data_IF_098850235111
#
_entry.id   IF_098850235111
#
_cell.length_a   1.000
_cell.length_b   1.000
_cell.length_c   1.000
_cell.angle_alpha   90.00
_cell.angle_beta   90.00
_cell.angle_gamma   90.00
#
_symmetry.space_group_name_H-M   'P 1'
#
loop_
_entity.id
_entity.type
_entity.pdbx_description
1 polymer ?
#
# COMPACT_ATOMS: atom_id res chain seq x y z
N UNK A 1 -14.70 4.36 -51.50
CA UNK A 1 -14.61 3.27 -50.91
C UNK A 1 -13.70 3.60 -49.42
N UNK A 2 -14.37 3.85 -48.22
CA UNK A 2 -13.90 3.99 -46.74
C UNK A 2 -15.11 3.74 -46.19
N UNK A 3 -16.07 2.50 -45.87
CA UNK A 3 -16.36 2.50 -44.84
C UNK A 3 -16.40 1.53 -44.16
N UNK A 4 -15.24 1.45 -43.16
CA UNK A 4 -15.63 0.45 -41.84
C UNK A 4 -14.46 0.78 -40.78
N UNK A 5 -15.15 2.30 -40.50
CA UNK A 5 -14.07 2.43 -39.04
C UNK A 5 -15.21 3.24 -37.87
N UNK A 6 -16.34 3.23 -38.35
CA UNK A 6 -17.42 3.83 -37.20
C UNK A 6 -17.89 2.66 -36.33
N UNK A 7 -18.04 1.59 -36.28
CA UNK A 7 -18.22 0.17 -35.53
C UNK A 7 -17.49 0.09 -34.26
N UNK A 8 -16.23 0.25 -34.28
CA UNK A 8 -15.42 0.38 -33.51
C UNK A 8 -15.43 1.37 -32.60
N UNK A 9 -15.54 2.65 -32.84
CA UNK A 9 -15.19 4.11 -32.29
C UNK A 9 -16.75 3.93 -31.48
N UNK A 10 -18.12 3.48 -32.28
CA UNK A 10 -19.59 3.59 -31.52
C UNK A 10 -19.61 2.43 -30.28
N UNK A 11 -18.66 1.56 -30.74
CA UNK A 11 -18.77 0.31 -29.67
C UNK A 11 -18.11 1.15 -28.03
N UNK A 12 -16.58 1.70 -28.21
CA UNK A 12 -16.06 2.51 -27.40
C UNK A 12 -16.52 3.39 -26.73
N UNK A 13 -17.80 4.06 -27.45
CA UNK A 13 -18.74 5.05 -26.89
C UNK A 13 -19.63 4.57 -26.21
N UNK A 14 -20.11 3.41 -26.80
CA UNK A 14 -21.49 2.81 -26.13
C UNK A 14 -20.55 2.23 -24.78
N UNK A 15 -19.54 1.53 -24.68
CA UNK A 15 -18.79 1.08 -23.73
C UNK A 15 -18.27 1.78 -22.77
N UNK A 16 -17.84 3.28 -22.47
CA UNK A 16 -17.58 4.22 -22.15
C UNK A 16 -19.13 4.80 -21.68
N UNK A 17 -19.87 4.98 -22.59
CA UNK A 17 -21.31 5.50 -21.46
C UNK A 17 -22.11 4.65 -20.72
N UNK A 18 -22.12 3.13 -21.09
CA UNK A 18 -22.59 1.73 -20.73
C UNK A 18 -21.85 1.33 -18.74
N UNK A 19 -20.62 2.29 -18.20
CA UNK A 19 -19.99 2.35 -17.27
C UNK A 19 -20.22 2.89 -16.61
N UNK A 20 -20.40 4.63 -17.36
CA UNK A 20 -20.53 5.76 -16.76
C UNK A 20 -22.09 6.07 -16.06
N UNK A 21 -23.16 5.29 -16.78
CA UNK A 21 -24.03 5.19 -16.50
C UNK A 21 -24.55 4.49 -14.94
N UNK A 22 -24.04 3.26 -14.64
CA UNK A 22 -24.05 2.60 -13.68
C UNK A 22 -23.51 3.51 -11.99
N UNK A 23 -21.78 3.83 -12.78
CA UNK A 23 -21.51 4.58 -11.53
C UNK A 23 -22.19 5.85 -10.91
N UNK A 24 -22.86 6.69 -11.69
CA UNK A 24 -23.74 8.23 -11.27
C UNK A 24 -25.02 7.34 -10.49
N UNK A 25 -25.78 6.21 -10.70
CA UNK A 25 -26.88 6.19 -9.84
C UNK A 25 -26.41 5.36 -8.87
N UNK A 26 -25.39 4.90 -8.91
CA UNK A 26 -24.62 4.10 -7.45
C UNK A 26 -24.14 5.52 -6.56
N UNK A 27 -23.92 6.78 -7.24
CA UNK A 27 -23.13 7.79 -6.25
C UNK A 27 -24.43 8.89 -5.46
N UNK A 28 -25.38 8.01 -5.73
CA UNK A 28 -26.56 9.37 -5.22
C UNK A 28 -27.18 8.68 -3.98
N UNK A 29 -26.76 7.85 -3.63
CA UNK A 29 -27.24 7.74 -2.20
C UNK A 29 -25.68 7.67 -1.26
N UNK A 30 -25.02 8.11 -1.66
CA UNK A 30 -23.22 8.08 -0.83
C UNK A 30 -23.69 9.45 -0.53
N UNK A 31 -24.50 10.54 -0.85
CA UNK A 31 -24.65 12.10 -0.05
C UNK A 31 -25.74 12.49 0.49
N UNK A 32 -26.65 11.27 0.90
CA UNK A 32 -27.57 11.10 2.33
C UNK A 32 -26.84 11.07 3.54
N UNK A 33 -26.55 12.34 4.07
CA UNK A 33 -25.96 12.39 4.76
C UNK A 33 -26.99 12.45 6.19
N UNK A 34 -27.08 11.51 6.99
CA UNK A 34 -28.05 10.82 8.00
C UNK A 34 -27.67 11.53 8.99
N UNK A 35 -27.78 12.50 9.61
CA UNK A 35 -27.64 13.58 10.49
C UNK A 35 -27.43 13.60 11.98
N UNK A 36 -27.39 12.32 12.35
CA UNK A 36 -28.11 12.36 13.76
C UNK A 36 -26.95 11.23 14.46
N UNK A 37 -26.34 10.64 13.94
CA UNK A 37 -25.36 9.68 14.56
C UNK A 37 -23.57 10.36 14.78
N UNK A 38 -23.73 10.65 15.98
CA UNK A 38 -22.24 11.25 16.16
C UNK A 38 -21.45 10.09 15.63
N UNK A 39 -20.68 10.05 14.28
CA UNK A 39 -20.26 9.06 13.99
C UNK A 39 -19.04 8.80 14.98
N UNK A 40 -18.64 8.02 15.98
CA UNK A 40 -17.35 8.15 16.81
C UNK A 40 -16.37 7.78 15.98
N UNK A 41 -14.96 8.64 15.95
CA UNK A 41 -13.55 8.71 15.25
C UNK A 41 -12.77 7.21 16.12
N UNK A 42 -12.72 6.22 15.45
CA UNK A 42 -12.36 4.93 16.05
C UNK A 42 -11.32 4.08 15.22
N UNK A 43 -9.77 5.12 14.67
CA UNK A 43 -9.19 4.39 14.20
C UNK A 43 -8.22 2.52 14.51
N UNK A 44 -7.33 1.74 13.70
CA UNK A 44 -7.12 0.80 14.68
C UNK A 44 -5.91 1.75 14.60
N UNK A 45 -5.72 1.74 15.68
CA UNK A 45 -4.37 1.69 16.51
C UNK A 45 -3.45 0.95 16.64
N UNK A 46 -1.74 0.93 15.92
CA UNK A 46 -0.32 0.45 15.79
C UNK A 46 0.54 1.86 15.88
N UNK A 47 1.60 0.35 16.45
CA UNK A 47 2.72 1.27 16.21
C UNK A 47 3.83 1.67 14.56
N UNK A 48 4.54 1.96 14.33
CA UNK A 48 5.43 1.91 12.98
C UNK A 48 5.05 2.35 12.27
N UNK A 49 4.37 3.70 12.07
CA UNK A 49 3.55 4.20 11.17
C UNK A 49 4.10 3.97 9.36
N UNK A 50 5.24 4.37 9.60
CA UNK A 50 6.47 4.09 8.24
C UNK A 50 6.08 3.05 7.05
N UNK A 51 5.57 1.99 7.99
CA UNK A 51 4.85 0.58 7.20
C UNK A 51 3.83 0.12 6.69
N UNK A 52 2.98 1.41 7.01
CA UNK A 52 1.88 1.44 6.01
C UNK A 52 1.82 2.72 4.99
N UNK A 53 2.95 3.50 4.61
CA UNK A 53 2.65 4.42 3.68
C UNK A 53 3.41 3.76 2.25
N UNK A 54 2.75 3.87 1.76
CA UNK A 54 3.21 3.16 0.21
C UNK A 54 4.61 3.72 -0.47
N UNK A 55 5.59 3.62 -1.29
CA UNK A 55 6.91 4.38 -1.14
C UNK A 55 6.80 4.83 -2.92
N UNK A 56 6.50 4.01 -3.26
CA UNK A 56 6.47 3.79 -4.90
C UNK A 56 5.38 4.97 -5.64
N UNK A 57 5.93 5.83 -6.42
CA UNK A 57 5.07 6.66 -7.26
C UNK A 57 4.31 6.32 -8.41
N UNK A 58 4.54 4.92 -8.85
CA UNK A 58 3.46 4.12 -10.21
C UNK A 58 2.23 3.56 -9.05
N UNK A 59 2.03 3.05 -8.01
CA UNK A 59 1.16 2.98 -7.17
C UNK A 59 0.29 3.88 -6.42
N UNK A 60 1.11 5.12 -6.28
CA UNK A 60 0.63 6.45 -5.94
C UNK A 60 0.01 7.10 -6.80
N UNK A 61 0.32 7.08 -7.82
CA UNK A 61 -0.79 7.62 -9.33
C UNK A 61 -2.17 6.65 -9.74
N UNK A 62 -2.43 5.52 -9.19
CA UNK A 62 -3.31 4.53 -8.83
C UNK A 62 -4.19 4.53 -7.79
N UNK A 63 -3.93 5.57 -7.00
CA UNK A 63 -4.80 5.47 -5.09
C UNK A 63 -4.24 4.25 -4.67
N UNK A 64 -3.15 4.50 -4.30
CA UNK A 64 -2.28 3.42 -4.07
C UNK A 64 -2.49 1.77 -3.90
N UNK A 65 -3.03 1.23 -5.31
CA UNK A 65 -3.13 -0.15 -5.44
C UNK A 65 -1.79 -0.84 -6.19
N UNK A 66 -1.26 -1.90 -5.89
CA UNK A 66 0.11 -2.49 -6.26
C UNK A 66 -0.19 -3.86 -6.18
N UNK A 67 -1.08 -4.41 -5.10
CA UNK A 67 -1.10 -5.57 -5.14
C UNK A 67 -1.09 -6.86 -6.51
N UNK A 68 -1.65 -6.41 -6.83
CA UNK A 68 -1.85 -7.25 -8.63
C UNK A 68 -1.51 -6.58 -9.73
N UNK A 69 -0.86 -5.63 -9.59
CA UNK A 69 -0.51 -4.92 -10.98
C UNK A 69 0.72 -5.67 -11.37
N UNK A 70 1.33 -5.53 -12.84
CA UNK A 70 2.66 -5.82 -13.34
C UNK A 70 3.61 -5.81 -12.66
N UNK A 71 4.54 -6.88 -12.16
CA UNK A 71 5.85 -7.23 -11.51
C UNK A 71 6.71 -5.96 -12.05
N UNK A 72 6.98 -5.06 -11.15
CA UNK A 72 7.97 -4.11 -11.47
C UNK A 72 9.25 -4.13 -10.27
N UNK A 73 10.29 -3.16 -9.81
CA UNK A 73 11.20 -3.10 -9.02
C UNK A 73 10.53 -3.25 -7.47
N UNK A 74 9.65 -2.19 -7.70
CA UNK A 74 8.95 -1.73 -6.28
C UNK A 74 7.88 -2.81 -5.70
N UNK A 75 7.83 -4.27 -6.18
CA UNK A 75 7.17 -4.91 -5.90
C UNK A 75 6.98 -5.87 -4.46
N UNK A 76 8.63 -5.68 -3.92
CA UNK A 76 8.90 -6.02 -2.40
C UNK A 76 8.01 -5.22 -1.27
N UNK A 77 7.57 -3.91 -1.67
CA UNK A 77 6.81 -3.61 -1.01
C UNK A 77 5.36 -4.02 -0.86
N UNK A 78 4.71 -4.15 -2.34
CA UNK A 78 3.58 -4.62 -2.13
C UNK A 78 3.32 -6.35 -2.50
N UNK A 79 4.25 -6.84 -3.45
CA UNK A 79 3.94 -8.32 -3.21
C UNK A 79 5.59 -8.62 -3.86
N UNK A 80 6.34 -9.58 -3.00
CA UNK A 80 7.80 -10.16 -3.63
C UNK A 80 7.16 -11.38 -4.66
N UNK A 81 6.21 -11.92 -4.75
CA UNK A 81 5.95 -13.10 -5.38
C UNK A 81 6.08 -12.77 -7.00
N UNK A 82 5.89 -11.32 -6.86
CA UNK A 82 5.58 -11.05 -8.46
C UNK A 82 7.64 -11.19 -8.95
N UNK A 83 8.01 -11.30 -8.54
CA UNK A 83 9.52 -11.32 -9.09
C UNK A 83 9.93 -12.25 -10.11
N UNK A 84 9.79 -13.57 -9.66
CA UNK A 84 9.44 -14.59 -10.90
C UNK A 84 9.12 -13.91 -12.26
N UNK A 85 7.91 -13.21 -12.14
CA UNK A 85 7.15 -13.06 -13.61
C UNK A 85 7.93 -11.24 -13.93
N UNK A 86 8.88 -10.90 -13.43
CA UNK A 86 9.80 -9.88 -13.83
C UNK A 86 10.64 -10.47 -15.23
N UNK A 87 10.51 -9.91 -16.15
CA UNK A 87 11.02 -9.46 -17.82
C UNK A 87 12.79 -9.73 -17.39
N UNK A 88 13.14 -8.40 -17.32
CA UNK A 88 14.39 -8.61 -16.46
C UNK A 88 14.94 -9.29 -15.28
N UNK A 89 16.44 -9.76 -15.64
CA UNK A 89 16.78 -10.24 -14.44
C UNK A 89 16.95 -9.47 -13.20
N UNK A 90 17.23 -8.73 -13.30
CA UNK A 90 17.68 -7.89 -11.72
C UNK A 90 17.31 -6.43 -12.11
N UNK A 91 16.73 -5.72 -11.04
CA UNK A 91 16.38 -4.39 -10.93
C UNK A 91 16.62 -3.77 -9.81
N UNK A 92 16.99 -2.24 -9.44
CA UNK A 92 17.12 -1.40 -8.25
C UNK A 92 15.83 -0.23 -8.43
N UNK A 93 15.10 -0.01 -7.35
CA UNK A 93 15.08 1.44 -7.48
C UNK A 93 14.89 1.92 -5.99
N UNK A 94 15.06 3.64 -6.57
CA UNK A 94 14.75 4.76 -5.40
C UNK A 94 13.79 5.07 -5.35
N UNK A 95 13.07 5.58 -4.10
CA UNK A 95 11.39 5.98 -4.02
C UNK A 95 12.13 7.11 -2.90
N UNK A 96 11.42 8.15 -3.12
CA UNK A 96 11.59 9.33 -2.41
C UNK A 96 10.07 10.13 -2.52
N UNK A 97 9.24 10.24 -0.63
CA UNK A 97 8.11 11.09 -0.62
C UNK A 97 8.47 12.03 0.42
N UNK A 98 8.81 13.06 -0.08
CA UNK A 98 8.43 14.25 1.05
C UNK A 98 6.72 13.92 1.89
N UNK A 99 6.94 13.53 2.74
CA UNK A 99 5.50 13.22 3.79
C UNK A 99 4.58 14.64 4.52
N UNK A 100 3.46 14.73 4.48
CA UNK A 100 2.84 15.76 5.54
C UNK A 100 3.36 17.05 5.21
N UNK A 101 3.93 17.65 3.79
CA UNK A 101 4.66 18.58 3.80
C UNK A 101 3.72 20.18 4.00
N UNK A 102 2.51 19.99 4.01
CA UNK A 102 1.69 21.11 4.36
C UNK A 102 1.88 21.39 6.18
N UNK A 103 1.78 20.24 6.83
CA UNK A 103 1.85 20.63 7.96
C UNK A 103 3.60 20.62 8.29
N UNK A 104 4.46 19.95 7.92
CA UNK A 104 5.91 19.92 8.44
C UNK A 104 6.78 19.76 7.44
N UNK A 105 8.06 20.24 7.54
CA UNK A 105 8.70 20.76 6.40
C UNK A 105 9.81 19.21 6.24
N UNK A 106 10.44 18.90 7.42
CA UNK A 106 11.25 17.83 7.35
C UNK A 106 11.21 16.45 7.56
N UNK A 107 9.98 15.86 7.45
CA UNK A 107 9.18 14.43 7.35
C UNK A 107 8.90 13.80 6.07
N UNK A 108 10.32 12.95 5.74
CA UNK A 108 10.86 12.33 4.66
C UNK A 108 10.54 10.62 4.66
N UNK A 109 10.19 10.06 3.76
CA UNK A 109 10.39 8.76 3.50
C UNK A 109 11.16 8.23 1.84
N UNK A 110 12.12 7.98 2.13
CA UNK A 110 13.37 7.24 1.61
C UNK A 110 12.91 5.56 1.76
N UNK A 111 12.96 5.16 0.78
CA UNK A 111 13.07 3.76 0.22
C UNK A 111 13.89 2.62 -0.70
N UNK A 112 14.48 2.16 -0.50
CA UNK A 112 15.14 0.86 -1.90
C UNK A 112 14.96 0.15 -1.64
N UNK A 113 14.48 -0.62 -3.11
CA UNK A 113 14.48 -2.11 -3.27
C UNK A 113 14.41 -2.28 -4.54
N UNK A 114 14.98 -3.74 -4.25
CA UNK A 114 16.09 -4.37 -5.29
C UNK A 114 15.81 -6.18 -5.69
N UNK A 115 15.87 -6.66 -6.17
CA UNK A 115 15.48 -8.46 -7.14
C UNK A 115 16.86 -8.71 -7.76
N UNK A 116 16.90 -10.03 -7.23
CA UNK A 116 17.65 -10.67 -8.64
C UNK A 116 16.89 -12.19 -8.78
N UNK A 117 16.61 -12.47 -10.12
CA UNK A 117 15.68 -13.80 -10.67
C UNK A 117 17.06 -14.54 -10.20
N UNK A 118 16.81 -15.88 -9.85
CA UNK A 118 17.91 -16.94 -9.81
C UNK A 118 17.25 -17.83 -10.63
N UNK A 119 17.81 -17.81 -11.51
CA UNK A 119 17.02 -19.12 -12.91
C UNK A 119 15.58 -18.03 -13.57
N UNK A 120 14.95 -19.58 -13.91
CA UNK A 120 13.49 -18.56 -14.45
C UNK A 120 12.33 -18.81 -13.14
N UNK A 121 12.18 -19.65 -12.05
CA UNK A 121 11.64 -19.87 -11.33
C UNK A 121 11.18 -18.87 -10.07
N UNK A 122 12.91 -18.70 -9.97
CA UNK A 122 12.70 -18.11 -8.41
C UNK A 122 13.78 -16.91 -8.42
N UNK A 123 13.07 -15.61 -7.34
CA UNK A 123 14.02 -14.53 -6.71
C UNK A 123 14.59 -14.50 -5.62
N UNK A 124 15.29 -13.81 -5.64
CA UNK A 124 15.80 -13.16 -3.44
C UNK A 124 15.05 -11.64 -4.01
N UNK A 125 14.69 -11.11 -3.28
CA UNK A 125 14.66 -9.82 -2.99
C UNK A 125 15.13 -8.64 -1.96
N UNK A 126 15.21 -7.58 -1.77
CA UNK A 126 15.09 -7.09 -0.19
C UNK A 126 14.67 -5.56 -0.82
N UNK A 127 14.72 -4.56 0.43
CA UNK A 127 14.43 -3.05 0.61
C UNK A 127 14.97 -2.76 1.99
N UNK A 128 15.21 -1.39 1.95
CA UNK A 128 15.47 -0.13 2.98
C UNK A 128 14.78 0.56 2.79
N UNK A 129 14.01 1.20 4.37
CA UNK A 129 13.45 2.12 4.21
C UNK A 129 14.12 2.46 5.42
N UNK A 130 13.62 4.60 5.37
CA UNK A 130 14.09 5.23 6.05
C UNK A 130 13.15 6.28 6.08
N UNK A 131 12.56 6.47 7.39
CA UNK A 131 11.25 7.70 7.94
C UNK A 131 12.10 8.21 8.65
N UNK A 132 12.35 9.78 8.17
CA UNK A 132 12.52 10.82 9.33
C UNK A 132 11.28 11.52 9.59
N UNK A 133 11.30 11.94 10.92
CA UNK A 133 9.94 12.64 11.39
C UNK A 133 9.90 14.04 12.00
N UNK A 134 11.13 14.24 11.35
CA UNK A 134 11.53 15.65 10.98
C UNK A 134 12.32 15.69 12.86
N UNK A 135 12.13 17.40 13.08
CA UNK A 135 13.00 18.00 13.64
C UNK A 135 12.47 18.02 15.27
N UNK A 136 12.36 17.56 15.96
CA UNK A 136 11.22 17.98 17.60
C UNK A 136 11.97 18.68 18.48
N UNK A 137 11.87 19.80 19.08
CA UNK A 137 12.34 20.35 20.06
C UNK A 137 11.47 20.19 21.41
N UNK A 138 12.50 19.93 22.33
CA UNK A 138 12.31 19.40 23.32
C UNK A 138 12.27 20.62 24.60
N UNK A 139 11.40 20.57 25.34
CA UNK A 139 11.40 21.87 26.49
C UNK A 139 12.54 22.54 27.13
N UNK A 140 13.56 21.71 27.36
CA UNK A 140 15.42 22.03 27.68
C UNK A 140 15.78 22.68 26.28
N UNK A 141 15.12 22.88 25.09
CA UNK A 141 16.05 23.49 23.91
C UNK A 141 16.75 22.57 23.16
N UNK A 142 16.64 21.25 23.73
CA UNK A 142 17.38 20.35 22.90
C UNK A 142 16.65 19.85 22.05
N UNK A 143 17.32 19.32 20.93
CA UNK A 143 16.91 18.86 19.63
C UNK A 143 16.84 17.62 19.45
N UNK A 144 15.58 16.55 19.21
CA UNK A 144 15.86 15.27 19.19
C UNK A 144 15.01 15.29 17.34
N UNK A 145 15.71 14.00 16.36
CA UNK A 145 14.83 13.69 15.16
C UNK A 145 14.83 12.64 15.23
N UNK A 146 13.79 12.09 15.76
CA UNK A 146 12.77 10.98 15.64
C UNK A 146 13.03 10.27 14.33
N UNK A 147 13.13 8.84 14.30
CA UNK A 147 12.95 8.09 12.83
C UNK A 147 12.05 6.55 12.92
N UNK A 148 11.85 6.43 12.09
CA UNK A 148 11.75 4.25 11.83
C UNK A 148 12.68 3.92 10.75
N UNK A 149 13.26 2.85 10.88
CA UNK A 149 14.06 2.11 9.53
C UNK A 149 13.37 0.83 9.80
N UNK A 150 13.34 0.37 8.18
CA UNK A 150 13.39 -1.13 8.08
C UNK A 150 14.06 -1.97 7.09
N UNK A 151 14.46 -3.13 7.54
CA UNK A 151 15.58 -3.68 6.30
C UNK A 151 14.51 -5.50 6.50
N UNK A 152 14.32 -5.76 4.89
CA UNK A 152 13.97 -6.83 4.91
C UNK A 152 14.49 -7.78 3.27
N UNK A 153 14.21 -9.05 3.65
CA UNK A 153 14.47 -9.48 2.30
C UNK A 153 13.76 -10.70 2.22
N UNK A 154 13.13 -11.04 1.00
CA UNK A 154 12.18 -12.35 0.61
C UNK A 154 12.96 -13.23 -0.02
N UNK A 155 12.64 -14.68 -0.48
CA UNK A 155 12.46 -15.22 -1.21
C UNK A 155 11.25 -15.59 -1.99
N UNK A 156 10.66 -15.83 -3.24
CA UNK A 156 9.82 -16.12 -4.49
C UNK A 156 10.52 -17.01 -4.79
N UNK A 157 9.07 -17.70 -5.49
CA UNK A 157 9.22 -19.48 -6.02
C UNK A 157 7.95 -19.56 -7.26
N UNK A 158 8.11 -19.32 -8.55
CA UNK A 158 6.87 -20.05 -9.15
C UNK A 158 6.49 -21.77 -8.62
N UNK A 159 5.31 -22.10 -8.48
CA UNK A 159 5.02 -23.57 -8.27
C UNK A 159 4.42 -23.97 -9.48
N UNK A 160 4.07 -22.88 -10.79
CA UNK A 160 3.45 -23.08 -11.44
C UNK A 160 3.86 -21.88 -12.81
N UNK A 161 3.33 -22.30 -13.99
CA UNK A 161 3.46 -20.88 -15.23
C UNK A 161 2.81 -20.19 -14.61
N UNK A 162 1.76 -19.97 -14.37
CA UNK A 162 1.29 -18.96 -13.44
C UNK A 162 1.16 -18.71 -12.49
N UNK A 163 1.33 -19.24 -11.01
CA UNK A 163 1.50 -19.06 -9.61
C UNK A 163 2.93 -19.27 -8.80
N UNK A 164 2.59 -18.28 -7.91
CA UNK A 164 3.73 -18.09 -7.54
C UNK A 164 4.08 -17.70 -5.84
N UNK A 165 4.90 -18.31 -5.02
CA UNK A 165 4.43 -17.84 -3.63
C UNK A 165 5.74 -17.17 -3.45
N UNK A 166 6.23 -16.23 -2.11
CA UNK A 166 7.02 -15.66 -1.58
C UNK A 166 6.97 -15.71 -0.11
N UNK A 167 8.21 -15.57 0.64
CA UNK A 167 7.82 -15.06 1.80
C UNK A 167 8.94 -14.25 2.30
N UNK A 168 9.05 -13.47 3.06
CA UNK A 168 10.08 -12.31 3.98
C UNK A 168 10.19 -12.17 5.31
N UNK A 169 11.47 -11.81 5.34
CA UNK A 169 11.38 -11.76 6.62
C UNK A 169 12.07 -10.31 7.15
N UNK A 170 11.46 -9.65 7.79
CA UNK A 170 11.60 -7.91 8.17
C UNK A 170 11.89 -7.56 9.58
N UNK A 171 13.51 -6.89 9.64
CA UNK A 171 13.36 -6.03 11.34
C UNK A 171 13.32 -4.69 10.92
N UNK A 172 12.57 -4.30 11.89
CA UNK A 172 12.06 -2.80 12.23
C UNK A 172 12.46 -2.36 13.32
N UNK A 173 13.13 -1.10 13.19
CA UNK A 173 14.09 -0.12 13.80
C UNK A 173 13.30 0.97 14.39
N UNK A 174 13.06 1.36 15.33
CA UNK A 174 12.07 2.78 15.71
C UNK A 174 12.49 3.36 16.43
N UNK A 175 13.28 5.26 16.54
CA UNK A 175 13.77 5.72 17.79
C UNK A 175 12.69 6.61 17.62
N UNK A 176 11.71 6.84 18.57
CA UNK A 176 10.84 8.01 18.53
C UNK A 176 11.01 8.31 20.19
N UNK A 177 12.00 8.59 20.42
CA UNK A 177 12.59 9.58 21.91
C UNK A 177 12.27 10.96 21.16
N UNK A 178 11.88 11.67 22.21
CA UNK A 178 10.87 12.99 22.39
C UNK A 178 12.06 13.82 23.65
N UNK A 179 12.79 12.80 24.35
CA UNK A 179 13.78 13.48 24.84
C UNK A 179 14.48 12.31 25.38
N UNK A 180 15.51 12.52 26.36
CA UNK A 180 16.79 11.55 26.28
C UNK A 180 16.46 11.32 27.76
N UNK A 181 15.43 11.19 28.53
CA UNK A 181 14.81 10.29 29.92
C UNK A 181 15.50 8.66 29.62
N UNK A 182 15.89 8.49 30.73
CA UNK A 182 16.17 7.00 30.72
C UNK A 182 15.31 6.01 30.76
N UNK A 183 14.22 6.47 30.81
CA UNK A 183 13.02 5.15 30.71
C UNK A 183 12.41 4.93 29.16
N UNK A 184 12.72 5.94 28.23
CA UNK A 184 12.22 5.79 26.44
C UNK A 184 13.49 5.38 25.97
N UNK A 185 13.35 4.18 25.49
CA UNK A 185 14.25 3.77 24.56
C UNK A 185 14.02 3.53 23.38
N UNK A 186 14.85 2.73 22.53
CA UNK A 186 14.81 2.64 20.52
C UNK A 186 13.86 1.22 21.19
N UNK A 187 13.14 0.87 19.79
CA UNK A 187 12.23 -0.35 19.84
C UNK A 187 12.99 -0.90 18.32
N UNK A 188 13.04 -2.64 18.69
CA UNK A 188 12.61 -3.19 17.97
C UNK A 188 12.12 -4.55 17.47
N UNK A 189 11.60 -4.64 16.49
CA UNK A 189 10.90 -5.46 16.23
C UNK A 189 10.93 -6.65 15.02
N UNK A 190 10.33 -8.18 15.12
CA UNK A 190 10.67 -8.70 13.75
C UNK A 190 9.28 -9.40 12.89
N UNK A 191 9.28 -9.15 11.90
CA UNK A 191 7.71 -9.48 11.51
C UNK A 191 8.05 -10.27 10.26
N UNK A 192 6.63 -10.90 9.55
CA UNK A 192 7.52 -11.96 8.58
C UNK A 192 6.05 -11.39 7.88
N UNK A 193 6.52 -11.68 6.41
CA UNK A 193 5.38 -11.56 5.44
C UNK A 193 4.87 -12.74 4.34
N UNK A 194 3.86 -12.90 4.11
CA UNK A 194 3.66 -13.73 3.17
C UNK A 194 2.71 -13.87 2.16
N UNK A 195 2.97 -14.20 0.67
CA UNK A 195 2.80 -13.90 -0.71
C UNK A 195 2.81 -14.61 -1.25
N UNK A 196 0.79 -14.40 -2.42
CA UNK A 196 0.65 -15.06 -3.12
C UNK A 196 0.17 -14.60 -4.40
N UNK A 197 0.85 -14.98 -5.56
CA UNK A 197 0.37 -14.33 -6.80
C UNK A 197 0.19 -15.10 -8.05
N UNK A 198 -1.19 -14.79 -8.34
CA UNK A 198 -1.91 -15.46 -10.04
C UNK A 198 -2.09 -14.50 -11.04
N UNK A 199 -0.95 -15.32 -12.26
CA UNK A 199 -0.86 -14.36 -13.24
C UNK A 199 -1.50 -15.40 -14.46
N UNK A 200 -2.59 -15.20 -15.21
CA UNK A 200 -3.12 -15.68 -16.47
C UNK A 200 -3.66 -14.99 -17.70
N UNK A 201 -3.71 -15.09 -18.75
CA UNK A 201 -3.86 -14.83 -20.13
C UNK A 201 -5.38 -15.66 -19.94
N UNK A 202 -6.55 -13.95 -20.36
CA UNK A 202 -8.05 -14.48 -20.04
C UNK A 202 -8.58 -14.21 -21.27
N UNK A 203 -9.15 -14.69 -21.92
CA UNK A 203 -10.33 -14.19 -23.72
C UNK A 203 -10.87 -13.36 -23.00
N UNK A 204 -11.07 -11.71 -23.18
CA UNK A 204 -12.24 -10.69 -23.59
C UNK A 204 -12.76 -10.56 -24.59
N UNK A 205 -13.89 -11.71 -24.97
CA UNK A 205 -14.06 -11.37 -26.40
C UNK A 205 -13.23 -12.06 -27.23
N UNK A 206 -12.53 -10.80 -28.61
CA UNK A 206 -11.22 -11.03 -29.33
C UNK A 206 -10.05 -10.88 -28.88
N UNK A 207 -10.23 -10.16 -27.79
CA UNK A 207 -8.53 -10.05 -26.92
C UNK A 207 -8.53 -10.98 -26.05
N UNK A 208 -6.45 -11.07 -26.31
CA UNK A 208 -6.38 -11.62 -25.23
C UNK A 208 -5.70 -10.78 -23.99
N UNK A 209 -6.68 -10.73 -22.64
CA UNK A 209 -6.64 -10.08 -21.89
C UNK A 209 -5.36 -10.99 -20.57
N UNK A 210 -4.71 -10.05 -20.06
CA UNK A 210 -3.86 -10.48 -18.49
C UNK A 210 -4.50 -10.06 -17.41
N UNK A 211 -4.83 -11.38 -16.63
CA UNK A 211 -5.32 -11.30 -15.18
C UNK A 211 -4.94 -11.66 -14.09
N UNK A 212 -4.14 -10.37 -13.15
CA UNK A 212 -3.72 -10.30 -12.36
C UNK A 212 -4.54 -10.71 -10.82
N UNK A 213 -4.67 -11.71 -10.02
CA UNK A 213 -4.89 -11.60 -8.82
C UNK A 213 -3.87 -11.90 -7.56
N UNK A 214 -4.07 -11.33 -6.39
CA UNK A 214 -2.80 -11.28 -5.18
C UNK A 214 -3.16 -11.00 -3.96
N UNK A 215 -2.62 -11.72 -3.33
CA UNK A 215 -2.80 -12.10 -1.62
C UNK A 215 -1.64 -11.61 -1.17
N UNK A 216 -1.74 -10.52 -0.27
CA UNK A 216 -0.44 -10.21 0.61
C UNK A 216 -0.91 -10.11 2.15
N UNK A 217 -0.23 -11.09 3.26
CA UNK A 217 -0.27 -10.59 4.78
C UNK A 217 1.21 -10.63 5.17
N UNK A 218 1.37 -9.26 5.51
CA UNK A 218 2.71 -8.21 5.78
C UNK A 218 2.04 -7.94 7.50
N UNK A 219 3.98 -8.08 7.90
CA UNK A 219 4.18 -7.21 8.98
C UNK A 219 3.72 -8.45 10.02
N UNK A 220 3.08 -9.93 9.96
CA UNK A 220 3.22 -10.45 11.16
C UNK A 220 4.51 -10.79 11.91
N UNK A 221 4.28 -10.11 13.14
CA UNK A 221 5.43 -9.92 14.15
C UNK A 221 5.32 -9.99 15.42
N UNK A 222 6.01 -9.70 16.30
CA UNK A 222 6.40 -9.68 17.31
C UNK A 222 5.64 -8.07 17.90
N UNK A 223 4.73 -7.77 18.74
CA UNK A 223 4.59 -6.48 19.43
C UNK A 223 6.28 -5.51 19.68
N UNK A 224 5.99 -4.34 19.44
CA UNK A 224 7.26 -3.58 19.63
C UNK A 224 6.71 -2.99 21.06
N UNK A 225 8.04 -2.08 21.78
CA UNK A 225 7.91 -1.80 23.11
C UNK A 225 8.85 -0.79 23.10
N UNK A 226 8.34 0.78 23.64
CA UNK A 226 9.39 1.93 23.58
C UNK A 226 9.40 1.75 25.27
N UNK A 227 8.76 1.35 26.22
CA UNK A 227 8.67 1.91 27.38
C UNK A 227 8.89 0.69 28.51
N UNK A 228 9.31 -0.43 28.04
CA UNK A 228 9.53 -1.34 29.00
C UNK A 228 8.27 -2.78 28.37
N UNK A 229 8.17 -3.78 28.74
CA UNK A 229 7.47 -5.11 27.96
C UNK A 229 6.01 -4.45 28.58
N UNK A 230 5.51 -3.93 29.78
CA UNK A 230 4.17 -3.97 30.19
C UNK A 230 3.29 -2.94 28.97
N UNK A 231 4.16 -2.00 27.42
CA UNK A 231 3.19 -1.11 27.00
C UNK A 231 3.71 -1.70 25.61
N UNK A 232 3.87 -2.40 25.20
CA UNK A 232 3.73 -2.60 24.26
C UNK A 232 2.70 -3.03 22.84
N UNK A 233 2.94 -2.65 21.70
CA UNK A 233 2.10 -2.10 20.71
C UNK A 233 2.20 -3.39 19.66
N UNK A 234 1.16 -3.17 18.77
CA UNK A 234 0.88 -4.04 17.82
C UNK A 234 2.02 -3.53 16.25
N UNK A 235 2.48 -4.41 15.45
CA UNK A 235 2.87 -4.05 14.40
C UNK A 235 1.88 -3.72 13.78
N UNK A 236 1.36 -3.46 12.33
CA UNK A 236 0.74 -2.77 11.73
C UNK A 236 0.58 -4.18 10.26
N UNK A 237 0.12 -5.12 11.57
CA UNK A 237 -0.08 -6.77 10.41
C UNK A 237 -1.06 -6.20 9.43
N UNK A 238 -0.91 -6.61 8.08
CA UNK A 238 -2.23 -5.90 7.04
C UNK A 238 -2.67 -7.50 6.25
N UNK A 239 -3.90 -7.75 5.89
CA UNK A 239 -4.37 -8.33 4.98
C UNK A 239 -4.24 -7.70 3.78
N UNK A 240 -4.21 -7.74 2.34
CA UNK A 240 -4.04 -7.24 0.92
C UNK A 240 -4.47 -8.14 0.40
N UNK A 241 -5.66 -8.00 -0.48
CA UNK A 241 -6.34 -8.68 -1.82
C UNK A 241 -6.36 -7.90 -2.77
N UNK A 242 -5.70 -7.93 -3.78
CA UNK A 242 -6.01 -7.08 -5.49
C UNK A 242 -6.49 -8.05 -6.53
N UNK A 243 -6.82 -7.36 -7.60
CA UNK A 243 -7.02 -7.68 -8.69
C UNK A 243 -6.44 -6.82 -9.86
N UNK A 244 -6.14 -7.01 -11.18
CA UNK A 244 -5.64 -6.30 -12.27
C UNK A 244 -6.12 -6.81 -13.23
N UNK A 245 -6.62 -6.18 -14.20
CA UNK A 245 -6.78 -6.48 -16.03
C UNK A 245 -6.57 -5.59 -16.60
N UNK A 246 -5.34 -6.31 -17.24
CA UNK A 246 -4.87 -5.37 -18.61
C UNK A 246 -5.08 -5.90 -19.61
N UNK A 247 -5.67 -4.60 -20.57
CA UNK A 247 -6.50 -5.18 -21.86
C UNK A 247 -5.48 -4.37 -23.02
N UNK A 248 -5.24 -5.31 -23.97
CA UNK A 248 -3.83 -4.50 -25.12
C UNK A 248 -5.30 -3.90 -26.13
N UNK A 249 -5.06 -2.29 -26.14
CA UNK A 249 -5.76 -2.03 -27.14
C UNK A 249 -5.46 -2.32 -28.67
N UNK A 250 -4.15 -2.07 -28.28
CA UNK A 250 -3.67 -2.22 -29.88
C UNK A 250 -1.98 -2.10 -29.70
N UNK A 251 -1.06 -2.68 -30.74
CA UNK A 251 0.36 -2.52 -30.34
C UNK A 251 1.01 -1.89 -29.79
N UNK A 252 0.71 -1.03 -29.43
CA UNK A 252 1.54 0.28 -28.74
C UNK A 252 0.53 0.69 -27.49
N UNK A 253 -0.53 -0.02 -27.56
CA UNK A 253 -1.39 0.84 -26.40
C UNK A 253 -1.69 0.05 -25.64
N UNK A 254 -1.64 -0.19 -24.03
CA UNK A 254 -2.10 -0.98 -23.19
C UNK A 254 -3.06 -0.24 -22.09
N UNK A 255 -4.16 -0.72 -21.11
CA UNK A 255 -4.58 -0.10 -20.19
C UNK A 255 -5.17 -0.96 -19.46
N UNK A 256 -4.60 -0.70 -18.48
CA UNK A 256 -5.21 -1.54 -17.11
C UNK A 256 -6.17 -1.06 -16.22
N UNK A 257 -7.09 -1.81 -15.85
CA UNK A 257 -7.82 -1.35 -14.30
C UNK A 257 -7.50 -2.52 -13.32
N UNK A 258 -7.36 -1.86 -11.74
CA UNK A 258 -6.81 -2.53 -11.04
C UNK A 258 -7.37 -1.77 -9.76
N UNK A 259 -7.86 -2.62 -8.83
CA UNK A 259 -8.56 -2.80 -7.51
C UNK A 259 -7.44 -3.32 -6.45
N UNK A 260 -7.58 -3.02 -5.04
CA UNK A 260 -6.97 -3.58 -4.04
C UNK A 260 -7.92 -3.12 -2.75
N UNK A 261 -8.33 -4.17 -1.83
CA UNK A 261 -8.70 -4.02 -0.40
C UNK A 261 -7.81 -4.73 0.45
N UNK A 262 -7.63 -3.61 1.67
CA UNK A 262 -7.05 -3.75 2.56
C UNK A 262 -7.63 -3.68 3.60
N UNK A 263 -6.95 -5.03 4.49
CA UNK A 263 -7.80 -4.61 6.41
C UNK A 263 -6.24 -4.79 7.19
N UNK A 264 -6.26 -4.15 8.14
CA UNK A 264 -5.47 -4.41 8.99
C UNK A 264 -5.85 -5.40 10.19
N UNK A 265 -5.03 -6.43 10.44
CA UNK A 265 -5.23 -7.34 11.31
C UNK A 265 -4.33 -6.99 12.83
N UNK A 266 -5.13 -5.78 13.42
CA UNK A 266 -4.59 -5.33 14.18
C UNK A 266 -6.48 -5.05 15.61
N UNK A 267 -6.00 -5.71 16.39
CA UNK A 267 -7.30 -5.66 17.35
C UNK A 267 -7.84 -4.23 17.48
N UNK A 268 -8.89 -3.78 17.41
CA UNK A 268 -9.88 -2.58 18.11
C UNK A 268 -9.68 -2.47 19.27
N UNK A 269 -9.43 -1.47 19.89
CA UNK A 269 -9.13 -0.81 20.84
C UNK A 269 -10.63 -0.72 21.70
N UNK A 270 -11.21 -1.45 22.81
CA UNK A 270 -12.04 -1.56 23.46
C UNK A 270 -12.89 -0.22 23.92
N UNK A 271 -13.81 0.33 23.70
CA UNK A 271 -14.70 1.22 23.94
C UNK A 271 -14.80 1.15 25.62
N UNK A 272 -15.25 2.36 25.98
CA UNK A 272 -15.83 2.29 27.81
C UNK A 272 -17.03 2.31 27.71
N UNK A 273 -18.13 1.36 28.24
CA UNK A 273 -19.07 1.25 27.74
C UNK A 273 -20.01 2.23 29.23
N UNK A 274 -21.34 2.26 29.03
CA UNK A 274 -22.03 3.15 29.75
C UNK A 274 -21.89 3.07 31.12
N UNK A 275 -21.60 3.89 32.37
CA UNK A 275 -21.54 3.44 33.71
C UNK A 275 -20.37 2.41 34.10
N UNK A 276 -19.46 2.28 33.12
CA UNK A 276 -18.11 1.28 33.16
C UNK A 276 -17.30 2.60 34.37
N UNK A 277 -16.70 2.00 35.09
CA UNK A 277 -15.45 2.85 36.07
C UNK A 277 -14.13 2.65 34.99
N UNK A 278 -13.23 3.76 35.15
CA UNK A 278 -11.98 4.03 34.47
C UNK A 278 -10.91 2.92 35.09
N UNK A 279 -11.17 2.21 36.16
CA UNK A 279 -10.61 1.42 36.55
C UNK A 279 -10.81 -0.04 35.76
N UNK A 280 -12.03 -0.15 35.37
CA UNK A 280 -12.77 -1.42 35.21
C UNK A 280 -12.76 -1.56 33.55
N UNK A 281 -12.28 -0.63 32.99
CA UNK A 281 -12.55 0.01 31.65
C UNK A 281 -10.74 -0.50 31.14
N UNK A 282 -9.82 0.14 32.28
CA UNK A 282 -8.49 0.00 31.77
C UNK A 282 -7.81 -1.32 31.90
N UNK A 283 -8.73 -2.08 32.74
CA UNK A 283 -8.53 -3.78 33.53
C UNK A 283 -9.11 -4.43 32.26
N UNK A 284 -10.01 -4.00 31.52
CA UNK A 284 -10.65 -4.66 30.50
C UNK A 284 -9.53 -4.42 28.81
N UNK A 285 -9.26 -3.09 29.20
CA UNK A 285 -8.18 -3.24 27.65
C UNK A 285 -6.92 -3.92 27.86
N UNK A 286 -6.60 -3.93 29.40
CA UNK A 286 -5.46 -4.54 29.59
C UNK A 286 -5.66 -6.11 28.76
N UNK A 287 -6.82 -6.72 28.97
CA UNK A 287 -6.92 -7.97 29.34
C UNK A 287 -7.66 -8.45 27.71
N UNK A 288 -8.03 -7.48 27.29
CA UNK A 288 -8.83 -7.36 25.74
C UNK A 288 -7.55 -6.74 24.44
N UNK A 289 -6.83 -6.39 24.74
CA UNK A 289 -5.79 -5.73 23.64
C UNK A 289 -4.76 -5.58 24.10
N UNK A 290 -4.41 -5.07 25.72
CA UNK A 290 -2.61 -5.17 25.95
C UNK A 290 -2.15 -6.70 26.09
N UNK A 291 -2.72 -7.48 26.60
CA UNK A 291 -2.07 -8.98 26.99
C UNK A 291 -1.99 -10.00 26.19
N UNK A 292 -3.08 -9.60 24.82
CA UNK A 292 -3.15 -10.66 23.96
C UNK A 292 -1.78 -10.69 23.25
N UNK A 293 -1.56 -12.23 22.74
CA UNK A 293 -0.75 -12.09 21.50
C UNK A 293 -0.53 -12.03 20.25
N UNK A 294 0.51 -11.18 19.41
CA UNK A 294 0.22 -10.85 18.10
C UNK A 294 -0.34 -11.53 17.36
N UNK A 295 -0.18 -12.60 17.24
CA UNK A 295 -1.23 -13.75 16.48
C UNK A 295 -2.84 -14.08 16.97
N UNK A 296 -2.78 -14.18 18.30
CA UNK A 296 -4.12 -14.02 18.66
C UNK A 296 -5.26 -12.32 18.58
N UNK A 297 -4.59 -11.57 17.92
CA UNK A 297 -4.76 -10.56 17.77
C UNK A 297 -5.30 -10.44 16.00
N UNK A 298 -4.39 -10.99 15.20
CA UNK A 298 -4.88 -11.32 13.96
C UNK A 298 -5.91 -11.71 14.23
N UNK A 299 -6.50 -12.71 14.64
CA UNK A 299 -7.51 -13.27 14.40
C UNK A 299 -9.16 -12.76 15.04
N UNK A 300 -8.52 -12.18 16.22
CA UNK A 300 -9.79 -11.15 16.77
C UNK A 300 -10.11 -9.92 16.02
N UNK A 301 -9.04 -9.68 15.03
CA UNK A 301 -9.25 -8.28 14.33
C UNK A 301 -9.91 -8.51 13.55
N UNK A 302 -10.72 -9.78 13.32
CA UNK A 302 -12.23 -10.22 11.99
C UNK A 302 -13.46 -9.66 12.58
N UNK A 303 -13.09 -9.90 14.17
CA UNK A 303 -14.54 -9.79 14.79
C UNK A 303 -14.70 -8.84 16.27
N UNK A 304 -13.92 -7.75 16.00
CA UNK A 304 -13.62 -7.08 17.88
C UNK A 304 -14.00 -5.71 17.13
N UNK A 305 -14.54 -5.19 15.99
CA UNK A 305 -15.22 -3.95 16.14
C UNK A 305 -16.31 -3.42 17.26
N UNK A 306 -15.97 -2.57 17.92
CA UNK A 306 -17.20 -1.88 19.36
C UNK A 306 -18.43 -2.06 18.35
N UNK A 307 -18.84 -1.72 17.12
CA UNK A 307 -20.12 -1.35 16.41
C UNK A 307 -20.35 -2.51 15.66
N UNK A 308 -19.85 -4.00 15.90
CA UNK A 308 -20.08 -5.08 15.23
C UNK A 308 -20.11 -4.93 13.74
N UNK A 309 -20.45 -5.82 13.05
CA UNK A 309 -20.17 -6.06 11.68
C UNK A 309 -20.13 -5.25 10.41
N UNK A 310 -20.99 -4.06 10.69
CA UNK A 310 -20.88 -2.89 10.33
C UNK A 310 -19.14 -2.20 10.35
N UNK A 311 -19.39 -1.64 11.52
CA UNK A 311 -17.82 -1.16 11.79
C UNK A 311 -16.03 -1.88 11.30
N UNK A 312 -16.94 -3.40 11.44
CA UNK A 312 -15.70 -4.29 10.19
C UNK A 312 -15.50 -3.61 8.86
N UNK A 313 -16.18 -3.81 8.87
CA UNK A 313 -16.42 -3.51 7.00
C UNK A 313 -15.76 -2.12 6.97
N UNK A 314 -16.12 -1.34 7.97
CA UNK A 314 -15.43 0.56 7.60
C UNK A 314 -14.19 0.11 7.79
N UNK A 315 -13.54 -1.10 8.37
CA UNK A 315 -11.89 -1.33 8.75
C UNK A 315 -11.49 -1.43 7.56
N UNK A 316 -12.08 -2.06 6.48
CA UNK A 316 -11.87 -2.28 4.75
C UNK A 316 -11.24 -1.26 4.30
N UNK A 317 -10.24 -0.86 4.00
CA UNK A 317 -9.77 0.32 3.11
C UNK A 317 -9.73 -0.57 1.50
N UNK A 318 -10.28 0.41 0.51
CA UNK A 318 -10.57 -0.40 -0.79
C UNK A 318 -9.93 1.09 -1.86
N UNK A 319 -9.05 0.65 -2.53
CA UNK A 319 -8.40 1.77 -3.90
C UNK A 319 -8.89 0.39 -4.96
N UNK A 320 -9.07 1.56 -5.84
CA UNK A 320 -9.38 1.59 -7.98
C UNK A 320 -8.27 2.39 -8.50
N UNK A 321 -7.88 1.81 -9.24
CA UNK A 321 -6.73 2.58 -10.30
C UNK A 321 -6.94 1.84 -11.73
N UNK A 322 -6.61 3.15 -12.91
CA UNK A 322 -5.61 2.74 -13.94
C UNK A 322 -4.89 3.35 -14.56
N UNK A 323 -3.87 2.57 -15.71
CA UNK A 323 -2.87 3.09 -15.99
C UNK A 323 -3.01 2.62 -17.38
N UNK A 324 -2.79 3.76 -18.28
CA UNK A 324 -2.53 3.86 -19.47
C UNK A 324 -1.18 4.05 -20.30
N UNK A 325 -0.64 2.84 -21.01
CA UNK A 325 0.83 2.94 -21.33
C UNK A 325 0.71 2.82 -22.27
N UNK A 326 1.16 4.34 -23.32
CA UNK A 326 1.99 4.41 -24.38
C UNK A 326 3.15 3.94 -25.05
N UNK A 327 3.22 3.01 -26.43
CA UNK A 327 4.31 2.27 -26.48
C UNK A 327 5.79 2.03 -25.15
N UNK A 328 5.57 1.37 -24.72
CA UNK A 328 6.01 0.60 -23.41
C UNK A 328 6.46 1.44 -22.64
N UNK A 329 6.46 3.41 -23.16
CA UNK A 329 7.67 4.45 -22.76
C UNK A 329 6.85 5.11 -21.62
N UNK A 330 5.69 5.63 -21.96
CA UNK A 330 4.78 6.76 -21.60
C UNK A 330 3.81 5.99 -20.91
N UNK A 331 3.43 6.29 -19.76
CA UNK A 331 2.43 6.05 -18.84
C UNK A 331 1.48 7.02 -17.99
N UNK A 332 0.39 7.40 -17.97
CA UNK A 332 -0.86 8.06 -17.52
C UNK A 332 -1.58 7.09 -16.40
N UNK A 333 -1.44 7.74 -15.26
CA UNK A 333 -2.28 7.19 -14.21
C UNK A 333 -3.15 8.01 -13.32
N UNK A 334 -4.47 7.67 -12.93
CA UNK A 334 -5.49 7.61 -12.07
C UNK A 334 -6.19 6.66 -11.12
N UNK A 335 -6.13 7.50 -10.26
CA UNK A 335 -6.81 6.36 -8.95
C UNK A 335 -7.66 7.14 -7.40
N UNK A 336 -8.32 6.00 -7.25
CA UNK A 336 -9.29 6.68 -6.04
C UNK A 336 -8.54 5.76 -4.48
N UNK A 337 -8.34 6.77 -3.64
CA UNK A 337 -8.97 5.45 -2.27
C UNK A 337 -9.43 5.72 -1.60
N UNK A 338 -10.23 4.83 -0.67
CA UNK A 338 -11.08 4.82 0.14
C UNK A 338 -10.71 4.61 1.90
N UNK A 339 -11.26 5.48 2.70
CA UNK A 339 -11.18 4.59 3.85
C UNK A 339 -12.40 5.49 4.59
N UNK A 340 -12.95 5.02 5.49
CA UNK A 340 -14.36 4.88 5.99
C UNK A 340 -13.35 6.62 6.99
N UNK A 341 -14.73 7.37 7.66
CA UNK A 341 -14.39 8.31 8.40
C UNK A 341 -14.24 8.04 10.00
N UNK A 342 -14.65 6.74 10.16
CA UNK A 342 -14.86 6.49 11.28
C UNK A 342 -13.52 5.80 11.67
N UNK A 343 -13.00 5.21 10.55
CA UNK A 343 -11.42 4.79 10.79
C UNK A 343 -9.86 5.47 10.18
N UNK A 344 -10.40 7.18 10.38
CA UNK A 344 -9.06 7.74 9.84
C UNK A 344 -9.60 8.34 8.37
N UNK A 345 -10.75 8.67 7.93
CA UNK A 345 -10.76 9.40 6.95
C UNK A 345 -10.25 9.62 5.52
N UNK A 346 -9.22 8.88 5.09
CA UNK A 346 -8.31 8.67 4.04
C UNK A 346 -8.51 8.52 2.52
N UNK A 347 -9.62 9.49 2.35
CA UNK A 347 -10.32 9.55 1.07
C UNK A 347 -9.50 10.59 0.01
N UNK A 348 -9.52 10.28 -1.29
CA UNK A 348 -8.34 11.08 -2.04
C UNK A 348 -8.42 10.57 -3.47
N UNK A 349 -8.14 11.11 -4.44
CA UNK A 349 -7.99 10.96 -6.00
C UNK A 349 -5.99 10.81 -6.20
N UNK A 350 -5.59 9.87 -7.20
CA UNK A 350 -4.47 10.49 -7.69
C UNK A 350 -4.21 10.70 -9.13
N UNK A 351 -3.75 10.96 -9.70
CA UNK A 351 -2.33 11.07 -10.93
C UNK A 351 -1.11 11.04 -10.57
N UNK A 352 -0.72 10.34 -12.04
CA UNK A 352 0.48 10.16 -12.09
C UNK A 352 0.89 9.74 -13.25
N UNK A 353 1.95 9.89 -13.66
CA UNK A 353 2.41 9.97 -15.18
C UNK A 353 4.61 9.02 -14.87
N UNK A 354 4.65 8.51 -15.96
CA UNK A 354 6.01 7.44 -15.91
C UNK A 354 6.50 7.41 -17.58
N UNK A 355 7.73 7.66 -17.42
CA UNK A 355 8.57 7.43 -18.55
C UNK A 355 9.38 6.20 -18.14
N UNK A 356 9.70 5.50 -19.18
CA UNK A 356 10.77 4.45 -19.43
C UNK A 356 11.76 4.58 -20.48
N UNK A 357 12.71 4.16 -20.30
CA UNK A 357 13.92 3.70 -21.43
C UNK A 357 14.13 2.39 -21.02
N UNK A 358 15.10 2.19 -21.88
CA UNK A 358 15.91 0.55 -22.02
C UNK A 358 16.25 0.10 -20.47
N UNK A 359 16.92 1.11 -19.86
CA UNK A 359 17.74 1.29 -18.88
C UNK A 359 17.26 1.62 -17.80
N UNK A 360 16.44 2.31 -17.48
CA UNK A 360 16.04 3.31 -16.31
C UNK A 360 13.84 3.80 -16.39
N UNK A 361 13.11 3.80 -15.53
CA UNK A 361 12.29 4.23 -15.71
C UNK A 361 12.01 5.45 -14.14
N UNK A 362 11.49 6.65 -14.91
CA UNK A 362 10.93 7.76 -13.81
C UNK A 362 9.40 7.77 -13.61
N UNK A 363 9.38 7.60 -12.45
CA UNK A 363 7.28 7.54 -12.04
C UNK A 363 7.38 9.04 -10.88
N UNK A 364 5.84 9.65 -11.13
CA UNK A 364 5.90 10.59 -10.43
C UNK A 364 4.14 10.34 -10.54
N UNK A 365 3.71 10.31 -9.06
CA UNK A 365 2.36 11.01 -8.30
C UNK A 365 1.97 11.35 -7.13
N UNK A 366 0.97 12.03 -7.72
CA UNK A 366 0.29 13.18 -7.12
C UNK A 366 -0.71 12.69 -6.48
N UNK A 367 -1.19 13.17 -5.21
CA UNK A 367 -2.32 13.21 -4.14
C UNK A 367 -3.28 14.09 -4.17
N UNK A 368 -4.20 13.94 -4.45
CA UNK A 368 -5.12 15.57 -4.19
C UNK A 368 -6.68 14.73 -3.55
N UNK A 369 -6.55 15.74 -2.11
CA UNK A 369 -7.72 15.21 -1.22
C UNK A 369 -8.83 15.20 -1.86
N UNK A 370 -9.78 14.61 -0.99
CA UNK A 370 -11.16 15.17 -0.85
C UNK A 370 -11.61 15.38 0.45
N UNK A 371 -10.86 15.08 1.68
CA UNK A 371 -11.32 16.01 3.03
C UNK A 371 -10.30 17.01 2.76
N UNK A 372 -10.82 17.75 3.48
CA UNK A 372 -10.51 19.41 3.79
C UNK A 372 -9.36 19.17 5.01
N UNK A 373 -9.00 18.06 5.82
CA UNK A 373 -8.16 17.99 6.90
C UNK A 373 -7.20 17.03 6.80
N UNK A 374 -7.10 16.37 4.96
CA UNK A 374 -6.23 15.23 5.14
C UNK A 374 -4.89 15.50 4.72
N UNK A 375 -4.33 15.62 5.57
CA UNK A 375 -2.75 15.76 5.90
C UNK A 375 -2.03 15.22 4.62
N UNK A 376 -2.40 14.50 4.34
CA UNK A 376 -1.80 13.63 2.65
C UNK A 376 -2.01 14.36 1.55
N UNK A 377 -2.81 15.87 1.70
CA UNK A 377 -3.15 16.35 0.44
C UNK A 377 -1.97 16.72 -0.19
N UNK A 378 -1.61 17.36 -1.74
CA UNK A 378 -0.46 17.99 -2.32
C UNK A 378 0.69 16.96 -1.93
N UNK A 379 0.76 15.83 -1.70
CA UNK A 379 1.94 14.72 -1.91
C UNK A 379 2.56 14.31 -3.10
N UNK A 380 3.26 14.68 -3.34
CA UNK A 380 4.31 14.32 -4.30
C UNK A 380 5.23 12.67 -3.80
N UNK A 381 5.61 11.89 -4.85
CA UNK A 381 6.24 10.70 -4.50
C UNK A 381 7.05 10.68 -6.01
N UNK A 382 7.95 10.12 -5.93
CA UNK A 382 9.15 9.92 -6.89
C UNK A 382 9.81 8.88 -6.90
N UNK A 383 9.67 7.85 -7.91
CA UNK A 383 10.75 6.58 -7.76
C UNK A 383 11.60 6.86 -9.43
N UNK A 384 12.65 6.66 -9.82
CA UNK A 384 13.53 6.33 -10.40
C UNK A 384 14.13 4.72 -10.08
N UNK A 385 14.06 4.04 -11.18
CA UNK A 385 14.16 2.28 -11.51
C UNK A 385 15.32 2.65 -12.29
N UNK A 386 15.93 1.33 -12.43
CA UNK A 386 17.21 0.80 -13.40
C UNK A 386 16.88 -0.97 -13.37
N UNK A 387 16.86 -1.21 -14.93
CA UNK A 387 17.11 -2.17 -15.16
C UNK A 387 18.57 -2.67 -15.52
N UNK A 388 18.90 -3.77 -14.62
CA UNK A 388 20.49 -3.98 -14.72
C UNK A 388 21.12 -4.68 -15.91
N UNK A 389 19.72 -5.17 -16.79
CA UNK A 389 20.39 -6.16 -17.72
C UNK A 389 20.61 -5.06 -18.84
N UNK A 390 19.82 -4.22 -19.07
CA UNK A 390 20.13 -2.91 -19.96
C UNK A 390 20.96 -2.36 -19.82
N UNK A 391 21.54 -1.77 -18.57
CA UNK A 391 22.39 -1.69 -18.18
C UNK A 391 24.21 -2.20 -18.77
N UNK A 392 23.88 -3.73 -18.59
CA UNK A 392 25.10 -4.46 -18.61
C UNK A 392 24.95 -4.79 -20.18
N UNK A 393 24.31 -4.55 -21.23
CA UNK A 393 24.41 -4.45 -22.34
C UNK A 393 24.62 -3.34 -23.12
N UNK A 394 24.58 -2.01 -22.13
CA UNK A 394 24.99 -0.64 -22.62
C UNK A 394 26.87 -0.71 -22.59
N UNK A 395 27.15 -1.87 -21.83
CA UNK A 395 28.99 -1.72 -21.31
C UNK A 395 29.35 -2.44 -21.79
N UNK A 396 28.55 -3.67 -22.91
CA UNK A 396 29.06 -4.52 -23.68
C UNK A 396 29.66 -4.15 -24.86
N UNK A 397 28.83 -2.69 -25.37
CA UNK A 397 28.88 -2.10 -26.76
C UNK A 397 29.91 -1.50 -26.46
#
# INVERSE_FOLDING_TARGET
MKIKDNKGQMLMRLLMIGILLPLTSCLTPLFAQDDDKVQMFNPVDHAVISQTIAPDARAAGMGDVGVATDPDVNSQYWYPAKYPFCISRSGIALNYTPWLRQLVNDIDLAYVAGYYRIGDYSAISGSLRYFSLGEVFADDGMSVKPYEMSLDVAYSMMLSEKFSLAAAIRWIYSDLRYDYSEDSKPASAFAADLAMYYNNYVMLGSRECQLGLGMNMSNIGSKISFYGDDESQFLPANLRLGASLMIPVDEYNRFTLTADANKLLVPTVPRQEDGESNTDYQDRVRREYSDISSISGLFKSFSDAPGGFKEEMEEIQWSVGAEYVYHDQFSLRAGYRHQAESKGNMKYFTVGGGFRMSVFSLDVGYVISTARSNPLDQTLRFTLAFDMDGIKDLFKR
#
